data_IF_249177259830
#
_entry.id   IF_249177259830
#
_cell.length_a   1.000
_cell.length_b   1.000
_cell.length_c   1.000
_cell.angle_alpha   90.00
_cell.angle_beta   90.00
_cell.angle_gamma   90.00
#
_symmetry.space_group_name_H-M   'P 1'
#
loop_
_entity.id
_entity.type
_entity.pdbx_description
1 polymer ?
#
# COMPACT_ATOMS: atom_id res chain seq x y z
N UNK A 1 -18.93 -10.33 -8.91
CA UNK A 1 -19.18 -8.62 -8.92
C UNK A 1 -19.60 -7.76 -9.85
N UNK A 2 -19.67 -6.85 -9.38
CA UNK A 2 -19.83 -5.65 -10.43
C UNK A 2 -18.79 -5.62 -11.17
N UNK A 3 -18.61 -5.30 -12.74
CA UNK A 3 -17.38 -5.82 -13.38
C UNK A 3 -17.17 -3.65 -13.58
N UNK A 4 -16.11 -3.43 -13.17
CA UNK A 4 -15.15 -1.87 -13.32
C UNK A 4 -15.07 -1.67 -14.23
N UNK A 5 -14.43 -0.60 -14.83
CA UNK A 5 -13.64 0.23 -16.03
C UNK A 5 -12.26 0.09 -15.19
N UNK A 6 -11.92 0.52 -14.32
CA UNK A 6 -10.90 1.36 -13.93
C UNK A 6 -10.32 0.67 -12.57
N UNK A 7 -9.67 -0.23 -12.07
CA UNK A 7 -9.10 -1.01 -10.49
C UNK A 7 -7.92 -0.01 -10.33
N UNK A 8 -7.87 0.37 -8.40
CA UNK A 8 -6.70 1.14 -8.60
C UNK A 8 -6.64 0.10 -7.01
N UNK A 9 -5.41 -0.27 -6.95
CA UNK A 9 -5.02 -1.00 -5.59
C UNK A 9 -4.00 -0.69 -4.86
N UNK A 10 -3.91 -0.58 -3.86
CA UNK A 10 -2.94 -0.36 -2.91
C UNK A 10 -1.65 -1.33 -2.84
N UNK A 11 -0.72 -1.58 -1.96
CA UNK A 11 0.43 -1.85 -2.57
C UNK A 11 0.72 -2.85 -1.57
N UNK A 12 1.22 -2.29 -0.48
CA UNK A 12 1.50 -3.25 0.91
C UNK A 12 0.54 -3.68 1.62
N UNK A 13 0.77 -5.33 1.87
CA UNK A 13 -0.79 -5.89 2.35
C UNK A 13 -1.78 -5.89 1.81
N UNK A 14 -2.04 -5.62 0.57
CA UNK A 14 -2.59 -5.87 -0.65
C UNK A 14 -2.38 -6.70 -1.49
N UNK A 15 -1.25 -6.23 -2.81
CA UNK A 15 -0.12 -6.63 -3.76
C UNK A 15 0.55 -7.69 -3.00
N UNK A 16 1.25 -7.37 -2.21
CA UNK A 16 3.02 -7.96 -1.64
C UNK A 16 2.05 -7.75 0.28
N UNK A 17 2.95 -8.73 0.51
CA UNK A 17 3.09 -8.72 1.98
C UNK A 17 4.58 -8.69 2.17
N UNK A 18 4.52 -7.15 2.85
CA UNK A 18 5.75 -6.69 3.12
C UNK A 18 5.84 -6.87 4.80
N UNK A 19 4.85 -7.21 5.58
CA UNK A 19 4.84 -7.15 6.98
C UNK A 19 6.27 -7.59 7.53
N UNK A 20 6.90 -8.53 6.89
CA UNK A 20 7.97 -9.13 7.43
C UNK A 20 9.61 -8.05 7.31
N UNK A 21 9.05 -6.98 5.78
CA UNK A 21 10.03 -6.14 6.04
C UNK A 21 10.09 -5.27 6.62
N UNK A 22 8.86 -4.83 7.62
CA UNK A 22 8.35 -3.81 8.32
C UNK A 22 9.81 -3.82 10.03
N UNK A 23 9.52 -5.07 10.26
CA UNK A 23 10.36 -5.07 11.50
C UNK A 23 11.52 -5.27 11.28
N UNK A 24 12.44 -5.29 10.40
CA UNK A 24 13.39 -5.03 9.79
C UNK A 24 14.03 -3.33 9.83
N UNK A 25 12.74 -2.63 9.26
CA UNK A 25 12.74 -1.41 8.50
C UNK A 25 12.72 -0.43 10.41
N UNK A 26 11.50 -1.09 11.09
CA UNK A 26 11.70 -0.20 12.55
C UNK A 26 12.26 -0.26 13.14
N UNK A 27 13.36 -1.24 13.55
CA UNK A 27 14.46 -1.71 14.21
C UNK A 27 14.98 -0.81 14.01
N UNK A 28 15.77 -1.00 12.22
CA UNK A 28 16.88 0.60 12.04
C UNK A 28 16.38 1.50 12.34
N UNK A 29 15.28 1.96 12.26
CA UNK A 29 14.90 3.11 12.20
C UNK A 29 14.77 3.50 14.10
N UNK A 30 14.15 2.78 14.87
CA UNK A 30 14.24 3.60 15.94
C UNK A 30 16.20 3.21 16.97
N UNK A 31 16.67 2.08 16.17
CA UNK A 31 18.19 1.68 16.88
C UNK A 31 18.55 3.30 16.53
N UNK A 32 18.64 4.08 15.11
CA UNK A 32 19.75 5.43 15.01
C UNK A 32 18.92 6.58 16.10
N UNK A 33 17.33 6.05 16.31
CA UNK A 33 17.01 7.17 17.61
C UNK A 33 17.37 6.86 18.89
N UNK A 34 18.30 5.75 18.73
CA UNK A 34 18.42 5.24 20.62
C UNK A 34 17.59 4.43 21.45
N UNK A 35 16.59 4.22 20.76
CA UNK A 35 14.86 3.63 21.35
C UNK A 35 14.91 2.22 20.75
N UNK A 36 14.41 1.20 22.34
CA UNK A 36 15.03 0.15 21.86
C UNK A 36 13.47 -0.45 21.25
N UNK A 37 12.92 -0.88 20.08
CA UNK A 37 11.72 -1.52 19.82
C UNK A 37 11.50 -3.10 19.97
N UNK A 38 10.49 -3.75 20.07
CA UNK A 38 10.49 -4.90 20.43
C UNK A 38 9.34 -5.67 19.33
N UNK A 39 9.73 -6.79 18.51
CA UNK A 39 8.81 -7.12 17.61
C UNK A 39 7.25 -7.06 17.72
N UNK A 40 6.93 -7.58 18.83
CA UNK A 40 5.21 -7.10 19.24
C UNK A 40 4.61 -5.74 19.19
N UNK A 41 5.42 -4.93 19.14
CA UNK A 41 5.10 -3.25 19.08
C UNK A 41 5.02 -3.06 17.13
N UNK A 42 5.70 -3.80 16.62
CA UNK A 42 5.79 -3.17 15.07
C UNK A 42 4.48 -3.28 14.37
N UNK A 43 3.68 -4.49 14.45
CA UNK A 43 2.04 -4.44 13.74
C UNK A 43 1.42 -3.06 14.05
N UNK A 44 1.43 -2.49 15.45
CA UNK A 44 1.02 -1.03 15.67
C UNK A 44 1.55 0.21 15.35
N UNK A 45 2.75 0.08 15.26
CA UNK A 45 3.73 1.40 15.09
C UNK A 45 3.56 1.03 13.36
N UNK A 46 3.62 0.66 12.52
CA UNK A 46 3.43 0.15 11.30
C UNK A 46 2.12 1.14 10.91
N UNK A 47 1.18 1.21 11.52
CA UNK A 47 -0.38 1.35 11.25
C UNK A 47 -0.90 2.89 11.70
N UNK A 48 0.03 3.42 12.51
CA UNK A 48 -0.24 4.78 12.93
C UNK A 48 1.15 6.08 12.26
N UNK A 49 0.78 7.19 12.07
CA UNK A 49 1.78 7.82 11.81
C UNK A 49 3.12 7.95 12.01
N UNK A 50 4.60 7.70 11.34
CA UNK A 50 5.18 7.72 11.98
C UNK A 50 6.12 8.42 13.16
N UNK A 51 5.83 9.12 12.75
CA UNK A 51 5.61 10.53 14.01
C UNK A 51 5.06 10.21 15.45
N UNK A 52 3.78 9.74 14.82
CA UNK A 52 3.14 9.06 16.38
C UNK A 52 3.97 7.60 17.06
N UNK A 53 4.12 6.90 16.13
CA UNK A 53 4.40 5.69 16.11
C UNK A 53 6.05 5.69 16.94
N UNK A 54 6.91 7.15 16.72
CA UNK A 54 8.05 7.38 17.66
C UNK A 54 7.56 7.95 18.60
N UNK A 55 7.00 8.87 18.60
CA UNK A 55 6.16 9.06 20.34
C UNK A 55 6.37 8.37 20.64
N UNK A 56 5.45 7.20 20.57
CA UNK A 56 4.62 6.34 21.54
C UNK A 56 5.49 5.64 22.34
N UNK A 57 6.56 5.13 21.76
CA UNK A 57 7.91 4.53 22.30
C UNK A 57 9.06 5.61 22.98
N UNK A 58 8.74 6.90 23.42
CA UNK A 58 9.26 8.02 24.40
C UNK A 58 10.62 8.45 23.53
N UNK A 59 10.65 8.35 22.20
CA UNK A 59 11.36 9.03 20.96
C UNK A 59 11.97 10.70 21.43
N UNK A 60 12.83 10.96 21.30
CA UNK A 60 13.24 12.81 21.51
C UNK A 60 12.83 13.20 19.96
N UNK A 61 11.96 13.64 20.30
CA UNK A 61 11.13 14.71 19.54
C UNK A 61 12.32 15.79 18.21
N UNK A 62 12.67 15.61 18.79
CA UNK A 62 14.25 16.65 17.86
C UNK A 62 14.68 15.17 16.77
N UNK A 63 15.02 14.08 16.62
CA UNK A 63 15.10 13.40 16.01
C UNK A 63 13.78 12.33 15.28
N UNK A 64 13.03 12.61 15.15
CA UNK A 64 11.54 12.45 14.50
C UNK A 64 11.86 12.35 12.92
N UNK A 65 12.37 13.09 12.17
CA UNK A 65 12.46 13.91 11.05
C UNK A 65 13.68 12.83 10.70
N UNK A 66 14.76 12.68 11.60
CA UNK A 66 16.03 11.48 11.28
C UNK A 66 15.46 10.02 11.28
N UNK A 67 14.47 9.83 11.96
CA UNK A 67 13.79 8.23 12.37
C UNK A 67 12.80 8.01 11.31
N UNK A 68 12.09 9.23 10.37
CA UNK A 68 11.57 9.19 9.18
C UNK A 68 12.41 9.30 7.93
N UNK A 69 13.01 9.76 7.79
CA UNK A 69 14.21 9.59 7.45
C UNK A 69 15.22 7.79 6.83
N UNK A 70 15.21 7.44 8.03
CA UNK A 70 15.34 6.71 8.17
C UNK A 70 14.65 5.22 7.92
N UNK A 71 13.37 5.30 8.31
CA UNK A 71 12.57 4.32 7.71
C UNK A 71 12.63 4.48 6.07
N UNK A 72 12.13 5.81 5.54
CA UNK A 72 12.03 5.14 4.33
C UNK A 72 13.59 4.88 3.28
N UNK A 73 14.75 5.42 3.87
CA UNK A 73 15.64 4.36 3.54
C UNK A 73 15.95 3.07 3.50
N UNK A 74 15.36 2.13 4.63
CA UNK A 74 15.44 1.15 5.37
C UNK A 74 14.27 0.07 4.26
N UNK A 75 13.45 0.80 4.11
CA UNK A 75 12.54 0.52 3.19
C UNK A 75 13.04 -0.34 1.43
N UNK A 76 14.05 0.50 1.27
CA UNK A 76 14.89 0.80 0.00
C UNK A 76 15.82 -0.88 0.27
N UNK A 77 16.09 -0.91 1.65
CA UNK A 77 17.49 -2.15 1.66
C UNK A 77 17.28 -3.47 1.11
N UNK A 78 17.82 -3.73 0.98
CA UNK A 78 17.70 -5.79 0.39
C UNK A 78 17.12 -6.54 1.33
N UNK A 79 17.22 -6.26 2.94
CA UNK A 79 16.56 -7.38 3.77
C UNK A 79 15.18 -7.01 3.67
N UNK A 80 14.82 -5.83 3.33
CA UNK A 80 13.23 -5.27 3.94
C UNK A 80 12.68 -5.84 2.28
N UNK A 81 13.31 -5.83 1.13
CA UNK A 81 12.90 -6.38 -0.02
C UNK A 81 12.97 -7.92 -0.08
N UNK A 82 13.94 -8.06 0.19
CA UNK A 82 14.12 -10.23 -0.01
C UNK A 82 12.77 -10.83 1.67
N UNK A 83 12.79 -9.87 2.11
CA UNK A 83 11.92 -10.46 3.38
C UNK A 83 9.98 -10.53 2.69
N UNK A 84 10.27 -9.62 1.55
CA UNK A 84 8.37 -9.35 0.36
C UNK A 84 8.10 -10.72 0.21
N UNK A 85 6.68 -11.06 0.40
CA UNK A 85 6.84 -12.30 -0.32
C UNK A 85 5.12 -11.96 -1.33
N UNK A 86 4.87 -12.43 -2.38
CA UNK A 86 3.66 -12.52 -3.19
C UNK A 86 2.85 -13.35 -2.47
N UNK A 87 1.36 -12.77 -2.52
CA UNK A 87 -0.12 -13.63 -2.09
C UNK A 87 0.21 -14.48 -3.13
N UNK A 88 -0.60 -15.78 -2.45
CA UNK A 88 -1.04 -17.02 -3.01
C UNK A 88 -1.41 -16.71 -4.80
N UNK A 89 -2.27 -15.64 -4.79
CA UNK A 89 -3.07 -15.08 -6.36
C UNK A 89 -2.53 -14.39 -7.06
N UNK A 90 -1.31 -13.91 -6.76
CA UNK A 90 -0.85 -12.73 -7.46
C UNK A 90 -0.41 -12.84 -8.64
N UNK A 91 -0.16 -13.86 -9.51
CA UNK A 91 0.66 -14.47 -10.73
C UNK A 91 -0.80 -14.44 -11.28
N UNK A 92 -1.49 -15.63 -10.88
CA UNK A 92 -3.05 -15.69 -11.11
C UNK A 92 -3.25 -13.87 -12.09
N UNK A 93 -3.62 -13.05 -10.96
CA UNK A 93 -3.91 -11.86 -10.89
C UNK A 93 -3.47 -11.12 -12.07
N UNK A 94 -2.27 -11.03 -12.09
CA UNK A 94 -1.22 -10.25 -13.09
C UNK A 94 -1.97 -11.16 -14.39
N UNK A 95 -1.38 -12.17 -14.68
CA UNK A 95 -1.93 -12.68 -16.12
C UNK A 95 -2.93 -12.62 -15.91
N UNK A 96 -4.08 -12.61 -15.42
CA UNK A 96 -5.81 -12.14 -15.85
C UNK A 96 -5.57 -10.48 -16.42
N UNK A 97 -5.11 -9.39 -15.78
CA UNK A 97 -5.15 -8.22 -15.61
C UNK A 97 -4.32 -7.73 -17.39
N UNK A 98 -3.41 -8.42 -17.34
CA UNK A 98 -2.56 -8.54 -18.73
C UNK A 98 -3.85 -9.44 -19.97
N UNK A 99 -4.19 -10.50 -19.59
CA UNK A 99 -4.62 -10.81 -20.68
C UNK A 99 -6.32 -10.03 -21.29
N UNK A 100 -6.61 -9.48 -20.64
CA UNK A 100 -8.00 -9.04 -20.50
C UNK A 100 -7.96 -7.35 -20.66
N UNK A 101 -6.57 -6.85 -20.49
CA UNK A 101 -6.52 -5.66 -20.94
C UNK A 101 -7.36 -4.87 -19.92
N UNK A 102 -6.87 -5.50 -18.93
CA UNK A 102 -7.86 -4.38 -17.44
C UNK A 102 -6.71 -3.20 -17.31
N UNK A 103 -7.73 -2.22 -16.95
CA UNK A 103 -7.12 -0.77 -16.86
C UNK A 103 -7.19 -1.00 -15.06
N UNK A 104 -5.80 -0.67 -14.90
CA UNK A 104 -4.94 -0.49 -13.85
C UNK A 104 -4.66 0.02 -12.65
N UNK A 105 -3.86 0.84 -11.72
CA UNK A 105 -3.34 1.61 -11.44
C UNK A 105 -2.43 1.56 -9.97
N UNK A 106 -1.86 1.55 -9.10
CA UNK A 106 -1.21 1.87 -8.11
C UNK A 106 -1.14 3.18 -6.93
N UNK A 107 -2.34 2.91 -5.89
CA UNK A 107 -1.78 3.98 -4.96
C UNK A 107 -1.61 3.69 -3.79
N UNK A 108 -0.24 4.16 -3.51
CA UNK A 108 0.60 3.51 -2.09
C UNK A 108 1.20 4.37 -1.33
N UNK A 109 0.79 4.47 0.12
CA UNK A 109 1.03 5.20 1.08
C UNK A 109 2.81 5.17 1.44
N UNK A 110 3.27 4.50 0.66
CA UNK A 110 5.27 4.34 0.21
C UNK A 110 5.39 5.28 -0.79
N UNK A 111 6.88 5.38 -1.17
CA UNK A 111 7.03 6.00 -2.46
C UNK A 111 6.77 5.05 -3.50
N UNK A 112 6.94 5.23 -5.10
CA UNK A 112 6.62 4.55 -6.21
C UNK A 112 8.44 3.79 -6.26
N UNK A 113 9.12 4.51 -6.29
CA UNK A 113 10.87 3.69 -6.17
C UNK A 113 10.88 2.49 -5.33
N UNK A 114 10.17 2.67 -4.05
CA UNK A 114 9.83 1.29 -3.36
C UNK A 114 9.20 -0.16 -4.20
N UNK A 115 8.50 0.50 -4.82
CA UNK A 115 7.08 -0.46 -5.59
C UNK A 115 8.26 -0.85 -6.63
N UNK A 116 8.81 -0.30 -7.10
CA UNK A 116 9.38 -0.79 -8.35
C UNK A 116 10.28 -1.57 -7.56
N UNK A 117 11.50 -1.61 -6.71
CA UNK A 117 12.43 -2.37 -6.36
C UNK A 117 11.76 -3.73 -5.96
N UNK A 118 10.52 -3.83 -5.49
CA UNK A 118 9.64 -4.97 -4.91
C UNK A 118 9.17 -5.78 -6.55
N UNK A 119 8.71 -4.86 -7.40
CA UNK A 119 8.44 -5.29 -8.93
C UNK A 119 9.70 -6.32 -9.71
N UNK A 120 10.71 -5.57 -9.39
CA UNK A 120 11.87 -6.08 -10.09
C UNK A 120 12.45 -7.53 -9.04
N UNK A 121 12.56 -7.60 -8.12
CA UNK A 121 12.77 -8.45 -7.12
C UNK A 121 12.21 -9.62 -7.83
N UNK A 122 10.68 -9.60 -8.08
CA UNK A 122 10.18 -10.50 -8.40
C UNK A 122 10.04 -10.54 -9.95
N UNK A 123 10.64 -10.04 -10.31
CA UNK A 123 10.48 -9.95 -12.71
C UNK A 123 9.58 -9.94 -12.99
N UNK A 124 8.50 -8.61 -12.08
CA UNK A 124 7.27 -7.96 -12.65
C UNK A 124 7.33 -6.75 -13.30
N UNK A 125 6.94 -7.06 -14.42
CA UNK A 125 7.25 -6.34 -15.57
C UNK A 125 6.15 -4.51 -14.88
N UNK A 126 6.84 -3.51 -14.80
CA UNK A 126 6.02 -2.30 -14.30
C UNK A 126 4.80 -1.77 -15.51
N UNK A 127 4.83 -2.27 -16.36
CA UNK A 127 3.74 -2.33 -17.53
C UNK A 127 2.11 -3.03 -17.09
N UNK A 128 2.14 -3.68 -15.96
CA UNK A 128 1.35 -4.40 -15.95
C UNK A 128 0.04 -3.07 -15.59
N UNK A 129 0.50 -2.28 -14.83
CA UNK A 129 -0.31 -1.28 -13.88
C UNK A 129 0.32 0.00 -15.11
N UNK A 130 -0.99 1.20 -15.11
CA UNK A 130 -0.64 2.18 -16.15
C UNK A 130 -0.54 3.24 -15.47
N UNK A 131 -0.48 3.56 -14.21
CA UNK A 131 -0.45 4.78 -13.24
C UNK A 131 0.32 3.82 -11.76
N UNK A 132 1.06 4.89 -11.05
CA UNK A 132 1.77 5.02 -9.80
C UNK A 132 1.52 6.01 -9.08
N UNK A 133 1.03 5.95 -7.95
CA UNK A 133 0.95 7.40 -7.54
C UNK A 133 1.36 6.76 -5.79
N UNK A 134 3.10 7.76 -5.25
CA UNK A 134 3.01 7.36 -4.52
C UNK A 134 3.61 8.63 -3.32
N UNK A 135 3.86 8.65 -2.07
CA UNK A 135 3.93 9.46 -1.12
C UNK A 135 4.84 10.88 -2.14
N UNK A 136 6.07 10.68 -2.92
CA UNK A 136 6.76 10.78 -3.69
C UNK A 136 6.24 12.24 -5.11
N UNK A 137 4.71 11.39 -5.13
CA UNK A 137 4.00 12.14 -6.31
C UNK A 137 2.76 13.13 -5.28
N UNK A 138 2.32 12.75 -4.12
CA UNK A 138 1.37 13.57 -3.87
C UNK A 138 1.56 13.49 -2.25
N UNK A 139 1.69 14.89 -2.12
CA UNK A 139 2.14 15.34 -0.88
C UNK A 139 0.92 15.17 0.50
N UNK A 140 -0.17 14.65 -0.27
CA UNK A 140 -1.46 14.57 1.10
C UNK A 140 -1.53 13.05 0.57
N UNK A 141 -1.61 11.99 1.72
CA UNK A 141 -1.65 10.99 1.74
C UNK A 141 -2.79 10.18 2.09
N UNK A 142 -3.42 8.76 1.80
CA UNK A 142 -4.82 8.61 2.29
C UNK A 142 -4.95 8.80 3.94
N UNK A 143 -6.14 9.22 4.40
CA UNK A 143 -7.29 8.68 3.82
C UNK A 143 -7.44 10.12 2.64
N UNK A 144 -7.06 11.18 1.88
CA UNK A 144 -7.50 12.04 1.65
C UNK A 144 -7.86 11.35 -0.13
N UNK A 145 -8.55 11.82 -0.68
CA UNK A 145 -8.95 11.04 -1.77
C UNK A 145 -8.11 11.27 -3.28
N UNK A 146 -7.10 12.39 -3.06
CA UNK A 146 -6.40 13.59 -3.86
C UNK A 146 -5.27 12.57 -4.38
N UNK A 147 -4.88 11.09 -3.41
CA UNK A 147 -4.01 10.37 -4.54
C UNK A 147 -4.74 9.08 -5.39
N UNK A 148 -5.92 8.92 -5.27
CA UNK A 148 -6.82 8.51 -5.89
C UNK A 148 -7.07 9.46 -7.17
N UNK A 149 -7.74 10.62 -7.19
CA UNK A 149 -7.84 11.52 -7.73
C UNK A 149 -7.18 11.50 -9.04
N UNK A 150 -5.64 11.47 -8.53
CA UNK A 150 -3.94 11.66 -9.06
C UNK A 150 -4.02 10.39 -10.39
N UNK A 151 -4.35 9.38 -9.56
CA UNK A 151 -4.61 7.97 -10.60
C UNK A 151 -4.97 7.83 -11.68
N UNK A 152 -6.53 8.49 -11.73
CA UNK A 152 -7.69 8.54 -12.10
C UNK A 152 -7.31 9.58 -13.38
N UNK A 153 -6.64 10.40 -12.98
CA UNK A 153 -6.03 12.15 -14.00
C UNK A 153 -5.00 11.43 -14.66
N UNK A 154 -4.07 10.58 -14.09
CA UNK A 154 -2.79 9.99 -14.84
C UNK A 154 -3.15 8.84 -16.10
N UNK A 155 -4.79 8.34 -15.70
CA UNK A 155 -4.94 7.17 -16.62
C UNK A 155 -5.74 8.11 -17.75
N UNK A 156 -5.93 9.41 -17.52
CA UNK A 156 -6.60 10.28 -18.33
C UNK A 156 -8.59 9.98 -18.34
N UNK A 157 -8.81 8.97 -17.72
CA UNK A 157 -10.06 8.39 -16.63
C UNK A 157 -11.32 10.02 -16.81
N UNK A 158 -12.10 10.02 -17.41
CA UNK A 158 -13.54 10.46 -17.90
C UNK A 158 -14.54 9.91 -17.96
N UNK A 159 -14.45 8.63 -17.22
CA UNK A 159 -15.79 8.43 -17.03
C UNK A 159 -16.29 8.19 -15.76
N UNK A 160 -17.97 7.68 -15.23
CA UNK A 160 -18.60 7.60 -14.10
C UNK A 160 -17.57 7.26 -13.07
N UNK A 161 -17.49 7.69 -11.96
CA UNK A 161 -16.69 7.47 -10.70
C UNK A 161 -17.38 5.92 -10.40
N UNK A 162 -18.93 5.88 -10.64
CA UNK A 162 -19.17 4.22 -10.10
C UNK A 162 -18.49 3.15 -10.46
N UNK A 163 -17.99 3.22 -11.63
CA UNK A 163 -17.21 2.45 -12.90
C UNK A 163 -15.71 1.88 -12.29
N UNK A 164 -15.28 3.21 -11.23
CA UNK A 164 -14.04 2.74 -10.67
C UNK A 164 -13.86 1.86 -9.56
N UNK A 165 -12.93 1.10 -9.08
CA UNK A 165 -13.06 0.60 -7.45
C UNK A 165 -11.73 0.68 -6.99
N UNK A 166 -11.55 0.97 -6.13
CA UNK A 166 -9.91 0.65 -5.17
C UNK A 166 -10.08 -0.29 -4.12
N UNK A 167 -9.08 -1.12 -3.92
CA UNK A 167 -8.92 -1.84 -3.56
C UNK A 167 -7.64 -1.97 -2.34
N UNK A 168 -7.71 -1.93 -1.33
CA UNK A 168 -6.81 -1.62 0.26
C UNK A 168 -7.39 -2.87 1.22
N UNK A 169 -5.97 -2.44 2.12
CA UNK A 169 -5.54 -3.61 3.15
C UNK A 169 -6.09 -2.69 4.63
N UNK A 170 -6.07 -1.54 4.26
CA UNK A 170 -6.54 -0.54 5.69
C UNK A 170 -7.40 0.50 6.05
N UNK A 171 -8.05 0.62 6.66
CA UNK A 171 -9.30 1.48 6.87
C UNK A 171 -8.86 2.98 6.25
N UNK A 172 -7.39 3.74 6.34
CA UNK A 172 -7.62 4.69 5.44
C UNK A 172 -7.69 4.13 3.78
N UNK A 173 -7.33 3.14 3.35
CA UNK A 173 -7.54 3.04 1.90
C UNK A 173 -9.45 3.14 1.36
N UNK A 174 -10.02 2.20 2.51
CA UNK A 174 -11.53 2.38 2.35
C UNK A 174 -11.92 3.83 2.13
N UNK A 175 -11.29 4.62 3.60
CA UNK A 175 -11.87 6.05 3.64
C UNK A 175 -11.41 7.24 2.43
N UNK A 176 -10.08 6.58 1.69
CA UNK A 176 -9.80 7.48 0.71
C UNK A 176 -10.86 7.29 -0.62
N UNK A 177 -10.63 5.97 -0.77
CA UNK A 177 -12.12 5.58 -1.80
C UNK A 177 -13.76 6.38 -1.72
N UNK A 178 -13.81 6.02 -0.45
CA UNK A 178 -15.34 6.99 -0.23
C UNK A 178 -14.73 8.14 -0.15
N UNK A 179 -14.10 9.03 0.12
CA UNK A 179 -14.02 10.44 -0.25
C UNK A 179 -13.48 10.79 -1.76
N UNK A 180 -12.72 10.12 -2.35
CA UNK A 180 -13.24 10.14 -3.68
C UNK A 180 -14.67 9.93 -4.60
N UNK A 181 -15.59 9.39 -3.80
CA UNK A 181 -16.67 8.81 -4.41
C UNK A 181 -16.90 7.71 -5.59
N UNK A 182 -15.48 6.72 -4.93
CA UNK A 182 -15.87 5.17 -5.86
C UNK A 182 -16.21 4.63 -5.14
N UNK A 183 -16.33 3.10 -6.02
CA UNK A 183 -16.33 1.72 -4.89
C UNK A 183 -15.15 1.08 -4.14
N UNK A 184 -14.90 0.70 -3.08
CA UNK A 184 -14.22 0.07 -2.43
C UNK A 184 -14.16 -1.04 -2.08
N UNK A 185 -13.22 -2.16 -1.87
CA UNK A 185 -13.07 -3.55 -0.83
C UNK A 185 -12.05 -3.13 -0.13
N UNK A 186 -11.85 -3.54 1.02
CA UNK A 186 -11.00 -4.33 2.48
C UNK A 186 -10.99 -5.60 1.53
N UNK A 187 -9.46 -5.61 1.18
CA UNK A 187 -9.08 -7.10 0.88
C UNK A 187 -8.12 -8.13 2.42
N UNK A 188 -9.10 -8.81 2.65
CA UNK A 188 -8.65 -9.45 4.22
C UNK A 188 -7.50 -10.43 4.06
N UNK A 189 -6.58 -10.44 4.52
CA UNK A 189 -5.29 -11.57 4.59
C UNK A 189 -5.29 -12.58 5.39
N UNK A 190 -5.00 -12.07 6.57
CA UNK A 190 -4.47 -12.97 7.67
C UNK A 190 -5.56 -13.21 9.35
N UNK A 191 -6.23 -11.92 9.09
CA UNK A 191 -6.75 -11.70 10.41
C UNK A 191 -8.61 -11.06 10.28
N UNK A 192 -9.46 -11.75 10.94
CA UNK A 192 -10.59 -10.87 10.62
C UNK A 192 -10.69 -9.59 11.57
N UNK A 193 -10.71 -8.46 11.02
CA UNK A 193 -10.40 -7.25 11.35
C UNK A 193 -12.34 -6.87 11.59
N UNK A 194 -12.28 -6.45 12.93
CA UNK A 194 -13.69 -5.87 12.46
C UNK A 194 -13.99 -4.67 11.96
N UNK A 195 -13.84 -4.58 10.77
CA UNK A 195 -13.99 -3.34 10.32
C UNK A 195 -15.43 -3.29 9.30
N UNK A 196 -16.40 -2.88 9.04
CA UNK A 196 -17.64 -2.70 8.82
C UNK A 196 -17.43 -2.10 6.99
N UNK A 197 -16.68 -2.43 6.04
CA UNK A 197 -16.28 -2.59 5.02
C UNK A 197 -16.38 -3.72 4.32
N UNK A 198 -17.54 -3.33 2.80
CA UNK A 198 -17.45 -4.91 1.86
C UNK A 198 -15.57 -5.32 2.10
N UNK A 199 -15.96 -6.39 2.35
CA UNK A 199 -14.66 -7.04 1.95
C UNK A 199 -14.51 -8.67 0.75
N UNK A 200 -13.35 -8.42 0.60
CA UNK A 200 -12.70 -9.59 -0.13
C UNK A 200 -11.80 -10.35 0.17
N UNK A 201 -11.28 -11.51 0.56
CA UNK A 201 -10.69 -12.32 0.64
C UNK A 201 -9.11 -12.71 -0.51
N UNK A 202 -9.62 -12.50 -1.59
CA UNK A 202 -8.94 -12.71 -2.96
C UNK A 202 -8.91 -11.52 -4.24
N UNK A 203 -8.38 -10.98 -4.40
CA UNK A 203 -8.18 -10.28 -5.92
C UNK A 203 -8.84 -10.80 -6.95
N UNK A 204 -8.96 -12.14 -6.98
CA UNK A 204 -9.19 -13.16 -8.42
C UNK A 204 -11.05 -12.56 -7.92
N UNK A 205 -11.54 -12.57 -6.67
CA UNK A 205 -12.97 -12.32 -6.38
C UNK A 205 -13.48 -11.02 -7.41
N UNK A 206 -12.58 -10.17 -7.68
CA UNK A 206 -13.10 -8.96 -8.55
C UNK A 206 -13.65 -8.81 -9.89
N UNK A 207 -13.48 -10.26 -10.47
CA UNK A 207 -13.39 -11.11 -11.81
C UNK A 207 -14.13 -12.16 -12.06
N UNK A 208 -15.00 -11.97 -11.00
CA UNK A 208 -16.12 -13.17 -10.81
C UNK A 208 -17.41 -13.10 -10.94
#
# INVERSE_FOLDING_TARGET
>A
MKKYKVYLFDFDGTLFDTSKGLNYVFKEAFKVAGVKVEDKDIPYLSRVPLKESFDALGGDYNKADEFVERIEEALDEEPAIKTTLKFPEIDEFLSYIKDNNVLCGIVTSNNVNHVFKILDFFNIDHDYFKTYIGVDKSVVVKPSPKPILMALSELGYKGDLKDVVYVGDSHNDCLAAINAGISYYLIERDEERDLEFPKIYSLMELFK
#
